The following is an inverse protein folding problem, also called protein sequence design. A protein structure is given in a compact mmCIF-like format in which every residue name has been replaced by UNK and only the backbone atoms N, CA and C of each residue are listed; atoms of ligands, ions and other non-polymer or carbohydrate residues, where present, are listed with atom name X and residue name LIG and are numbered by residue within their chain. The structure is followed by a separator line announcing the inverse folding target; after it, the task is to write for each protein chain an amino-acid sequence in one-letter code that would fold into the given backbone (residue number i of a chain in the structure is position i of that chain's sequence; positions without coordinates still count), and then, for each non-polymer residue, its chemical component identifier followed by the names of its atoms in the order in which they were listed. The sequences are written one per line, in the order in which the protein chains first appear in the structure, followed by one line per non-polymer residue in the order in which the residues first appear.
data_IF_073582567136
#
_entry.id   IF_073582567136
#
_cell.length_a   1.000
_cell.length_b   1.000
_cell.length_c   1.000
_cell.angle_alpha   90.00
_cell.angle_beta   90.00
_cell.angle_gamma   90.00
#
_symmetry.space_group_name_H-M   'P 1'
#
loop_
_entity.id
_entity.type
_entity.pdbx_description
1 polymer ?
#
# COMPACT_ATOMS: atom_id res chain seq x y z
N UNK A 1 -21.88 10.47 -17.09
CA UNK A 1 -20.47 10.46 -17.29
C UNK A 1 -19.42 9.60 -17.89
N UNK A 2 -18.48 9.93 -18.14
CA UNK A 2 -17.45 8.74 -18.31
C UNK A 2 -17.13 8.43 -16.72
N UNK A 3 -16.62 6.89 -16.54
CA UNK A 3 -16.23 6.26 -15.41
C UNK A 3 -14.58 7.25 -15.03
N UNK A 4 -13.88 7.80 -15.88
CA UNK A 4 -12.79 8.20 -15.67
C UNK A 4 -13.38 9.68 -15.07
N UNK A 5 -14.37 10.41 -15.64
CA UNK A 5 -14.43 11.97 -14.98
C UNK A 5 -15.35 11.47 -13.47
N UNK A 6 -15.93 10.58 -13.35
CA UNK A 6 -16.27 10.11 -11.88
C UNK A 6 -15.11 9.99 -11.23
N UNK A 7 -14.10 9.54 -11.39
CA UNK A 7 -13.02 9.16 -10.22
C UNK A 7 -11.90 10.59 -10.39
N UNK A 8 -12.23 11.12 -11.31
CA UNK A 8 -11.60 13.08 -10.86
C UNK A 8 -12.30 13.77 -10.37
N UNK A 9 -13.65 13.26 -10.53
CA UNK A 9 -14.87 14.55 -9.73
C UNK A 9 -14.82 13.99 -8.00
N UNK A 10 -14.44 12.73 -7.92
CA UNK A 10 -14.73 11.99 -6.42
C UNK A 10 -13.33 12.81 -6.31
N UNK A 11 -12.07 12.44 -6.62
CA UNK A 11 -10.83 12.91 -5.90
C UNK A 11 -10.63 14.54 -5.84
N UNK A 12 -11.23 15.60 -6.87
CA UNK A 12 -11.33 16.88 -6.44
C UNK A 12 -12.13 17.19 -5.41
N UNK A 13 -13.35 16.17 -5.32
CA UNK A 13 -14.39 17.01 -4.19
C UNK A 13 -13.77 16.30 -2.93
N UNK A 14 -13.11 15.25 -2.60
CA UNK A 14 -12.74 15.08 -1.55
C UNK A 14 -11.60 14.87 -0.66
N UNK A 15 -10.29 15.12 -2.24
CA UNK A 15 -8.83 14.92 -1.59
C UNK A 15 -8.12 16.58 -1.53
N UNK A 16 -9.09 17.45 -1.84
CA UNK A 16 -8.84 18.81 -2.29
C UNK A 16 -8.34 19.71 -0.92
N UNK A 17 -6.96 19.71 -0.68
CA UNK A 17 -6.76 20.72 0.45
C UNK A 17 -6.63 22.01 0.43
N UNK A 18 -7.09 23.25 0.83
CA UNK A 18 -7.19 24.29 0.72
C UNK A 18 -7.72 24.58 -0.69
N UNK A 19 -6.96 25.56 -1.14
CA UNK A 19 -7.45 25.71 -2.50
C UNK A 19 -6.49 24.61 -3.91
N UNK A 20 -5.67 23.36 -3.23
CA UNK A 20 -5.17 22.93 -4.11
C UNK A 20 -6.06 21.50 -4.39
N UNK A 21 -5.95 21.11 -5.70
CA UNK A 21 -7.04 19.52 -5.61
C UNK A 21 -5.69 19.12 -6.70
N UNK A 22 -6.05 18.13 -6.67
CA UNK A 22 -5.42 16.72 -7.96
C UNK A 22 -5.35 17.23 -9.16
N UNK A 23 -4.70 16.70 -9.99
CA UNK A 23 -4.62 17.17 -11.43
C UNK A 23 -5.51 15.97 -12.02
N UNK A 24 -6.06 16.41 -13.20
CA UNK A 24 -6.78 15.01 -13.86
C UNK A 24 -5.52 13.93 -13.83
N UNK A 25 -4.29 14.23 -14.13
CA UNK A 25 -3.50 13.12 -14.54
C UNK A 25 -3.11 12.13 -13.15
N UNK A 26 -3.03 13.00 -11.98
CA UNK A 26 -2.64 12.41 -10.65
C UNK A 26 -4.28 11.93 -10.31
N UNK A 27 -5.54 12.43 -10.51
CA UNK A 27 -6.72 11.16 -10.50
C UNK A 27 -6.86 10.57 -11.04
N UNK A 28 -6.54 10.05 -12.12
CA UNK A 28 -6.46 8.99 -12.84
C UNK A 28 -5.23 7.92 -12.54
N UNK A 29 -4.27 8.36 -11.83
CA UNK A 29 -3.37 7.20 -11.45
C UNK A 29 -3.39 6.91 -10.28
N UNK A 30 -4.62 7.93 -9.37
CA UNK A 30 -4.76 6.89 -8.17
C UNK A 30 -5.89 6.40 -8.59
N UNK A 31 -6.72 6.30 -9.29
CA UNK A 31 -8.13 5.87 -9.81
C UNK A 31 -7.42 4.23 -10.45
N UNK A 32 -6.25 4.20 -10.78
CA UNK A 32 -5.65 3.20 -11.36
C UNK A 32 -4.87 2.26 -10.59
N UNK A 33 -4.48 2.85 -9.44
CA UNK A 33 -4.17 2.13 -8.30
C UNK A 33 -5.13 1.84 -7.19
N UNK A 34 -6.09 2.48 -6.79
CA UNK A 34 -7.33 1.98 -6.05
C UNK A 34 -7.77 0.78 -6.73
N UNK A 35 -8.42 0.84 -7.97
CA UNK A 35 -8.71 -0.38 -8.75
C UNK A 35 -8.07 -1.11 -8.91
N UNK A 36 -6.52 -1.23 -8.91
CA UNK A 36 -5.24 -2.39 -8.54
C UNK A 36 -5.97 -3.11 -7.67
N UNK A 37 -5.95 -2.15 -6.25
CA UNK A 37 -5.98 -2.69 -5.07
C UNK A 37 -7.59 -3.63 -5.11
N UNK A 38 -8.58 -2.85 -5.62
CA UNK A 38 -9.85 -3.80 -5.76
C UNK A 38 -9.79 -4.87 -6.06
N UNK A 39 -8.87 -5.18 -7.43
CA UNK A 39 -8.76 -6.70 -7.95
C UNK A 39 -7.77 -7.22 -7.15
N UNK A 40 -7.43 -6.98 -6.39
CA UNK A 40 -6.17 -7.75 -5.67
C UNK A 40 -4.64 -8.32 -6.23
N UNK A 41 -4.58 -7.03 -7.50
CA UNK A 41 -3.90 -6.70 -7.86
C UNK A 41 -2.08 -6.23 -6.90
N UNK A 42 -2.81 -5.65 -5.90
CA UNK A 42 -2.08 -4.76 -5.24
C UNK A 42 -2.53 -5.11 -3.73
N UNK A 43 -1.91 -5.25 -2.48
CA UNK A 43 -2.42 -5.64 -1.36
C UNK A 43 -3.38 -4.06 -0.64
N UNK A 44 -2.25 -3.00 -1.26
CA UNK A 44 -2.33 -1.57 -0.10
C UNK A 44 -1.67 -0.61 -0.44
N UNK A 45 -2.52 0.57 -0.50
CA UNK A 45 -2.02 2.04 -1.38
C UNK A 45 -1.76 2.85 0.13
N UNK A 46 -0.32 3.50 0.00
CA UNK A 46 0.13 4.33 0.82
C UNK A 46 -0.02 5.93 0.02
N UNK A 47 -1.65 6.98 0.63
CA UNK A 47 -1.35 7.37 0.13
C UNK A 47 -0.65 8.93 0.32
N UNK A 48 0.27 9.49 -0.69
CA UNK A 48 1.27 10.49 -0.86
C UNK A 48 0.33 11.50 -1.25
N UNK A 49 0.00 11.61 -2.32
CA UNK A 49 -0.14 12.89 -3.25
C UNK A 49 -0.58 14.05 -3.35
N UNK A 50 -0.92 14.62 -1.81
CA UNK A 50 -1.02 15.48 -1.34
C UNK A 50 -1.03 15.67 0.42
N UNK A 51 -1.54 16.77 0.94
CA UNK A 51 -1.23 16.67 2.28
C UNK A 51 -2.88 16.37 2.77
N UNK A 52 -3.71 15.56 1.69
CA UNK A 52 -5.07 14.97 2.62
C UNK A 52 -4.50 13.92 3.65
N UNK A 53 -5.47 14.27 4.68
CA UNK A 53 -5.39 13.15 6.09
C UNK A 53 -6.58 12.03 5.72
N UNK A 54 -6.36 10.71 6.45
CA UNK A 54 -7.32 9.44 6.49
C UNK A 54 -8.90 9.99 5.95
N UNK A 55 -8.96 10.76 7.06
CA UNK A 55 -10.79 11.10 6.57
C UNK A 55 -11.23 11.64 5.77
N UNK A 56 -9.75 12.17 4.79
CA UNK A 56 -10.33 12.81 3.59
C UNK A 56 -10.22 11.82 2.08
N UNK A 57 -9.22 10.98 2.85
CA UNK A 57 -9.04 9.52 1.78
C UNK A 57 -10.67 8.61 2.01
N UNK A 58 -11.08 8.67 2.97
CA UNK A 58 -12.16 7.89 3.41
C UNK A 58 -13.33 8.40 2.96
N UNK A 59 -13.40 9.73 2.88
CA UNK A 59 -14.36 10.12 1.87
C UNK A 59 -14.38 9.83 0.27
N UNK A 60 -13.41 10.16 -0.13
CA UNK A 60 -13.04 9.84 -1.49
C UNK A 60 -12.87 8.23 -1.62
N UNK A 61 -12.74 7.10 -0.98
CA UNK A 61 -13.18 6.22 -0.75
C UNK A 61 -14.86 5.60 -0.81
N UNK A 62 -15.47 6.29 0.58
CA UNK A 62 -16.71 6.06 0.26
C UNK A 62 -17.63 6.80 -1.11
N UNK A 63 -17.26 7.75 -1.70
CA UNK A 63 -17.62 8.27 -2.72
C UNK A 63 -17.20 7.23 -3.83
N UNK A 64 -16.05 7.09 -4.29
CA UNK A 64 -16.39 5.74 -5.52
C UNK A 64 -16.62 4.63 -4.83
N UNK A 65 -17.20 3.83 -3.66
CA UNK A 65 -17.50 2.68 -3.61
C UNK A 65 -19.36 3.41 -4.04
N UNK A 66 -19.85 4.35 -3.29
CA UNK A 66 -21.52 4.82 -3.55
C UNK A 66 -21.72 5.20 -5.10
N UNK A 67 -20.45 5.08 -5.97
CA UNK A 67 -20.30 5.66 -7.44
C UNK A 67 -20.32 3.95 -8.31
N UNK A 68 -20.15 2.76 -7.57
CA UNK A 68 -20.09 1.86 -7.76
C UNK A 68 -18.56 1.44 -8.61
N UNK A 69 -18.08 2.20 -8.42
CA UNK A 69 -16.68 2.17 -9.05
C UNK A 69 -15.22 1.43 -8.64
N UNK A 70 -15.48 0.48 -7.57
CA UNK A 70 -14.39 -0.15 -6.63
C UNK A 70 -15.80 -1.22 -5.60
N UNK A 71 -15.04 -2.27 -5.03
CA UNK A 71 -15.94 -2.48 -4.17
C UNK A 71 -16.02 -2.04 -2.89
N UNK A 72 -16.69 -2.23 -1.86
CA UNK A 72 -16.96 -2.10 -0.55
C UNK A 72 -16.11 -3.05 0.06
N UNK A 73 -15.38 -3.43 -0.34
CA UNK A 73 -14.21 -4.74 0.61
C UNK A 73 -12.85 -3.83 0.76
N UNK A 74 -12.66 -2.84 0.38
CA UNK A 74 -11.84 -1.86 0.69
C UNK A 74 -11.66 -1.12 1.98
N UNK A 75 -10.97 -0.98 2.62
CA UNK A 75 -10.85 0.06 4.13
C UNK A 75 -9.70 1.06 3.40
N UNK A 76 -10.03 2.41 4.53
CA UNK A 76 -8.71 3.07 4.56
C UNK A 76 -8.13 2.67 6.40
N UNK A 77 -7.02 2.73 6.57
CA UNK A 77 -6.30 3.06 7.55
C UNK A 77 -5.36 4.02 8.10
N UNK A 78 -5.89 4.70 9.06
CA UNK A 78 -4.79 5.56 9.48
C UNK A 78 -3.89 5.12 10.07
N UNK A 79 -2.41 5.35 9.84
CA UNK A 79 -1.29 5.05 10.93
C UNK A 79 -0.16 6.00 11.16
N UNK A 80 -0.39 6.48 12.03
CA UNK A 80 0.33 7.26 12.79
C UNK A 80 0.36 8.64 11.79
N UNK A 81 -1.37 9.22 11.47
CA UNK A 81 -1.69 10.00 10.29
C UNK A 81 -1.18 9.90 8.89
N UNK A 82 -0.56 8.60 8.18
CA UNK A 82 -0.49 7.76 7.02
C UNK A 82 -2.19 7.17 6.50
N UNK A 83 -2.94 7.57 5.75
CA UNK A 83 -3.70 7.24 5.34
C UNK A 83 -3.43 6.03 4.36
N UNK A 84 -3.91 4.55 4.10
CA UNK A 84 -3.38 3.58 3.74
C UNK A 84 -4.65 2.94 3.05
N UNK A 85 -5.28 3.14 1.85
CA UNK A 85 -5.95 2.14 1.02
C UNK A 85 -5.62 0.59 1.19
N UNK A 86 -6.60 -0.27 2.10
CA UNK A 86 -6.47 -1.87 1.78
C UNK A 86 -7.47 -2.37 1.57
N UNK A 87 -7.01 -3.82 0.87
CA UNK A 87 -7.72 -4.66 0.67
C UNK A 87 -7.35 -5.66 1.97
N UNK A 88 -8.10 -5.38 2.57
CA UNK A 88 -8.31 -6.31 4.05
C UNK A 88 -7.72 -7.92 3.55
N UNK A 89 -8.00 -8.63 2.82
CA UNK A 89 -8.14 -9.88 2.65
C UNK A 89 -6.31 -10.03 1.80
N UNK A 90 -6.70 -9.31 0.59
CA UNK A 90 -5.03 -9.18 -0.13
C UNK A 90 -3.58 -9.14 0.87
N UNK A 91 -3.82 -7.77 1.89
CA UNK A 91 -2.69 -7.25 2.28
C UNK A 91 -2.81 -8.54 3.60
N UNK A 92 -3.63 -9.53 3.88
CA UNK A 92 -3.57 -10.04 5.32
C UNK A 92 -3.01 -11.56 4.41
N UNK A 93 -3.22 -12.24 3.33
CA UNK A 93 -2.84 -13.09 2.51
C UNK A 93 -1.22 -13.02 2.35
N UNK A 94 -1.00 -11.59 1.72
CA UNK A 94 0.29 -10.88 1.76
C UNK A 94 1.43 -11.33 2.87
N UNK A 95 1.16 -10.60 4.26
CA UNK A 95 1.88 -10.75 5.42
C UNK A 95 1.73 -12.25 5.96
N UNK A 96 0.81 -13.04 5.62
CA UNK A 96 0.91 -14.06 6.17
C UNK A 96 1.79 -15.19 5.67
N UNK A 97 2.06 -14.71 3.64
CA UNK A 97 3.24 -15.55 2.85
C UNK A 97 4.56 -15.21 3.63
N UNK A 98 4.39 -13.87 3.51
CA UNK A 98 6.01 -13.63 4.06
C UNK A 98 6.29 -13.88 5.69
N UNK A 99 5.14 -13.80 6.63
CA UNK A 99 5.64 -14.99 7.84
C UNK A 99 5.91 -15.70 7.85
N UNK A 100 5.28 -16.95 7.06
CA UNK A 100 5.72 -17.99 6.94
C UNK A 100 6.48 -18.66 5.72
N UNK A 101 6.15 -18.12 4.85
CA UNK A 101 7.27 -18.38 3.64
C UNK A 101 9.39 -18.38 3.57
N UNK A 102 8.82 -16.90 4.85
CA UNK A 102 10.44 -15.88 4.68
C UNK A 102 10.45 -15.28 3.06
N UNK A 103 9.30 -14.77 2.53
CA UNK A 103 9.43 -14.52 1.30
C UNK A 103 9.99 -12.81 0.99
N UNK A 104 9.97 -12.35 2.33
CA UNK A 104 10.68 -10.91 2.12
C UNK A 104 11.70 -10.35 2.95
N UNK A 105 12.91 -10.23 1.69
CA UNK A 105 14.17 -9.76 2.54
C UNK A 105 14.08 -8.70 3.35
N UNK A 106 14.98 -8.57 4.62
CA UNK A 106 14.83 -7.23 5.18
C UNK A 106 16.35 -6.99 5.01
N UNK A 107 16.48 -5.55 4.95
CA UNK A 107 17.13 -5.14 4.88
C UNK A 107 17.89 -4.23 6.33
N UNK A 108 18.39 -4.58 7.25
CA UNK A 108 19.36 -3.47 7.95
C UNK A 108 19.91 -1.97 7.64
N UNK A 109 19.71 -0.86 8.02
CA UNK A 109 19.78 -0.07 7.87
C UNK A 109 19.98 1.33 9.04
N UNK A 110 20.32 0.52 10.29
CA UNK A 110 20.41 1.53 10.86
C UNK A 110 22.11 2.34 10.93
N UNK A 111 21.94 3.46 11.62
CA UNK A 111 23.14 4.75 11.22
C UNK A 111 24.56 3.48 11.73
N UNK A 112 24.49 3.15 12.20
CA UNK A 112 25.79 2.57 12.81
C UNK A 112 26.18 1.19 11.91
N UNK A 113 25.69 1.46 10.84
CA UNK A 113 26.53 0.60 9.06
C UNK A 113 26.84 1.93 8.62
N UNK A 114 28.29 1.45 7.62
CA UNK A 114 28.54 2.01 6.59
C UNK A 114 27.25 2.08 5.39
N UNK A 115 27.10 0.89 5.18
CA UNK A 115 25.89 0.48 4.11
C UNK A 115 24.92 -0.33 4.75
N UNK A 116 23.74 -0.39 3.66
CA UNK A 116 22.59 -1.58 3.77
C UNK A 116 23.40 -2.86 3.78
N UNK A 117 22.97 -3.81 4.75
CA UNK A 117 22.97 -5.31 5.24
C UNK A 117 21.86 -6.10 4.82
N UNK A 118 21.38 -6.95 4.24
CA UNK A 118 20.22 -8.52 4.25
C UNK A 118 20.46 -8.70 5.40
N UNK A 119 19.52 -8.53 6.15
CA UNK A 119 19.42 -9.79 7.64
C UNK A 119 18.20 -10.72 7.67
N UNK A 120 18.25 -11.31 8.03
CA UNK A 120 17.58 -12.61 8.02
C UNK A 120 16.46 -12.42 9.13
N UNK A 121 15.31 -12.39 8.82
CA UNK A 121 14.02 -12.68 8.84
C UNK A 121 13.61 -13.22 10.07
N UNK A 122 14.58 -14.34 10.50
CA UNK A 122 14.07 -14.63 11.81
C UNK A 122 14.85 -13.73 13.17
N UNK A 123 15.02 -12.21 13.00
CA UNK A 123 14.78 -11.47 14.11
C UNK A 123 13.51 -11.23 15.03
N UNK A 124 13.75 -11.87 16.05
CA UNK A 124 12.59 -11.81 17.18
C UNK A 124 12.02 -11.08 16.66
N UNK A 125 12.46 -9.37 16.62
CA UNK A 125 11.42 -7.99 17.00
C UNK A 125 10.74 -8.10 15.80
N UNK A 126 11.19 -8.04 14.38
CA UNK A 126 10.51 -8.37 13.20
C UNK A 126 9.41 -9.54 13.08
N UNK A 127 9.75 -10.91 14.12
CA UNK A 127 8.73 -11.42 13.90
C UNK A 127 7.58 -11.53 14.77
N UNK A 128 7.99 -10.38 16.10
CA UNK A 128 6.69 -9.89 17.03
C UNK A 128 5.74 -8.91 16.15
N UNK A 129 6.55 -8.14 15.70
CA UNK A 129 5.79 -7.35 14.98
C UNK A 129 5.24 -7.51 13.98
N UNK A 130 5.00 -8.29 13.53
CA UNK A 130 4.77 -9.18 11.79
C UNK A 130 3.28 -10.09 12.57
N UNK A 131 4.01 -10.17 13.70
CA UNK A 131 2.38 -10.86 14.35
C UNK A 131 1.61 -10.94 14.94
N UNK A 132 2.02 -9.08 15.69
CA UNK A 132 0.85 -7.95 16.19
C UNK A 132 0.40 -7.52 14.74
N UNK A 133 0.76 -7.38 13.64
CA UNK A 133 0.17 -6.81 12.36
C UNK A 133 -0.56 -7.85 11.54
N UNK A 134 -0.34 -8.85 11.97
CA UNK A 134 -1.27 -10.36 11.47
C UNK A 134 -2.57 -10.14 12.25
N UNK A 135 -2.47 -10.06 13.85
CA UNK A 135 -3.11 -9.99 14.84
C UNK A 135 -4.29 -8.56 14.51
N UNK A 136 -3.49 -7.68 14.33
CA UNK A 136 -5.01 -6.53 13.79
C UNK A 136 -5.12 -6.36 12.59
N UNK A 137 -4.53 -7.15 11.40
CA UNK A 137 -4.86 -7.31 10.56
C UNK A 137 -6.36 -8.29 10.35
N UNK A 138 -6.45 -9.37 11.32
CA UNK A 138 -7.65 -10.17 11.13
C UNK A 138 -8.72 -9.81 11.95
N UNK A 139 -8.35 -8.57 13.07
CA UNK A 139 -9.56 -8.09 13.42
C UNK A 139 -10.42 -6.52 12.56
N UNK A 140 -9.34 -6.42 11.76
CA UNK A 140 -10.29 -5.94 10.50
C UNK A 140 -11.33 -5.75 9.81
N UNK A 141 -11.36 -7.29 9.73
CA UNK A 141 -13.12 -7.79 9.30
C UNK A 141 -14.40 -7.90 10.18
N UNK A 142 -14.13 -7.74 11.44
CA UNK A 142 -14.92 -7.31 12.29
C UNK A 142 -15.11 -5.71 12.27
N UNK A 143 -14.35 -4.70 12.15
CA UNK A 143 -14.53 -3.50 12.63
C UNK A 143 -14.82 -2.96 11.32
N UNK A 144 -15.49 -3.17 10.52
CA UNK A 144 -16.76 -2.53 9.42
C UNK A 144 -17.55 -1.82 9.99
N UNK A 145 -17.01 -0.83 10.80
CA UNK A 145 -18.33 0.42 11.53
C UNK A 145 -18.46 1.61 10.91
N UNK A 146 -19.19 1.50 9.69
CA UNK A 146 -19.65 3.40 9.51
C UNK A 146 -18.51 4.14 8.79
N UNK A 147 -17.58 3.79 7.84
CA UNK A 147 -17.43 4.59 6.79
C UNK A 147 -16.31 5.78 7.50
N UNK A 148 -15.84 5.48 8.73
CA UNK A 148 -15.09 6.27 9.03
C UNK A 148 -13.47 5.64 8.63
N UNK A 149 -12.31 6.24 9.04
CA UNK A 149 -11.17 5.54 8.87
C UNK A 149 -10.82 4.30 9.84
N UNK A 150 -10.32 3.29 9.73
CA UNK A 150 -9.75 2.07 11.46
C UNK A 150 -8.25 2.94 11.09
N UNK A 151 -8.56 3.61 12.75
CA UNK A 151 -7.01 3.98 13.15
C UNK A 151 -6.61 3.14 14.23
N UNK A 152 -5.16 2.72 14.08
CA UNK A 152 -4.54 1.96 14.58
C UNK A 152 -4.17 1.87 16.07
N UNK A 153 -4.15 2.95 16.95
CA UNK A 153 -4.43 4.02 17.81
C UNK A 153 -2.82 3.82 18.25
N UNK A 154 -2.34 3.58 19.30
CA UNK A 154 -1.61 3.84 20.08
C UNK A 154 -0.21 2.83 19.13
N UNK A 155 -0.33 1.47 18.75
CA UNK A 155 0.48 0.61 18.39
C UNK A 155 1.00 0.93 17.34
N UNK A 156 1.25 1.93 16.42
CA UNK A 156 2.13 2.78 15.60
C UNK A 156 3.69 2.81 15.61
N UNK A 157 3.43 3.62 17.33
CA UNK A 157 4.24 3.80 18.41
C UNK A 157 5.36 3.08 18.29
N UNK A 158 4.95 1.73 18.64
CA UNK A 158 5.83 0.60 18.81
C UNK A 158 6.57 -0.54 17.52
N UNK A 159 5.51 0.17 16.59
CA UNK A 159 6.16 -0.59 15.39
C UNK A 159 7.25 0.53 14.74
N UNK A 160 7.89 -0.28 13.71
CA UNK A 160 8.50 0.14 12.70
C UNK A 160 7.74 0.34 11.64
N UNK A 161 7.60 2.24 11.17
CA UNK A 161 6.19 1.68 10.43
C UNK A 161 7.58 1.75 8.76
N UNK A 162 8.61 2.13 8.44
CA UNK A 162 9.04 1.61 7.49
C UNK A 162 9.04 0.23 7.06
N UNK A 163 9.30 -0.90 8.12
CA UNK A 163 9.05 -2.28 8.32
C UNK A 163 7.37 -2.68 7.74
N UNK A 164 6.40 -2.13 8.12
CA UNK A 164 5.14 -2.45 8.20
C UNK A 164 4.43 -1.57 6.93
N UNK A 165 4.85 -0.59 6.54
CA UNK A 165 4.68 -0.09 4.90
C UNK A 165 4.78 -1.16 3.87
N UNK A 166 6.62 -1.84 3.80
CA UNK A 166 6.92 -2.33 3.41
C UNK A 166 6.30 -3.68 3.09
N UNK A 167 5.43 -4.40 4.20
CA UNK A 167 4.96 -5.52 4.49
C UNK A 167 3.01 -5.52 3.76
N UNK A 168 2.93 -4.57 4.03
CA UNK A 168 1.63 -3.49 3.71
C UNK A 168 1.56 -3.28 2.32
N UNK A 169 2.17 -2.61 1.66
CA UNK A 169 2.47 -2.73 0.12
C UNK A 169 3.03 -3.41 -0.63
N UNK A 170 3.00 -4.55 -0.23
CA UNK A 170 3.58 -5.80 -0.66
C UNK A 170 4.67 -5.78 -1.81
N UNK A 171 5.96 -4.65 -0.76
CA UNK A 171 7.24 -4.79 -1.24
C UNK A 171 8.08 -6.19 -1.01
N UNK A 172 9.13 -6.35 -2.24
CA UNK A 172 9.62 -7.65 -2.07
C UNK A 172 11.05 -7.25 -1.04
N UNK A 173 10.96 -6.12 -0.67
CA UNK A 173 12.13 -6.04 0.21
C UNK A 173 11.65 -5.16 1.29
N UNK A 174 11.86 -5.65 2.47
CA UNK A 174 11.35 -4.20 3.99
C UNK A 174 12.72 -3.51 4.55
N UNK A 175 12.85 -2.49 5.19
CA UNK A 175 13.52 -1.82 5.86
C UNK A 175 13.34 -2.28 7.56
N UNK A 176 14.56 -2.62 8.18
CA UNK A 176 14.20 -2.63 9.71
C UNK A 176 15.57 -1.26 10.53
N UNK A 177 14.88 -0.82 11.21
CA UNK A 177 16.28 -0.04 11.83
C UNK A 177 15.79 -0.20 13.38
N UNK A 178 16.57 -0.04 14.47
CA UNK A 178 15.75 -0.37 16.00
C UNK A 178 15.89 1.04 16.55
N UNK A 179 14.17 1.66 15.90
CA UNK A 179 13.51 2.64 16.81
C UNK A 179 14.01 3.12 18.20
N UNK A 180 14.05 2.45 19.13
CA UNK A 180 14.62 2.49 19.91
C UNK A 180 15.91 2.66 20.44
N UNK A 181 16.64 2.77 19.81
CA UNK A 181 18.59 3.11 19.55
C UNK A 181 18.34 4.66 18.81
N UNK A 182 17.57 4.63 17.66
CA UNK A 182 17.84 6.17 16.61
C UNK A 182 17.24 5.70 15.66
N UNK A 183 16.31 6.92 14.74
CA UNK A 183 15.97 7.24 13.92
C UNK A 183 16.45 7.43 12.04
N UNK A 184 18.15 7.52 12.73
CA UNK A 184 18.63 7.74 12.52
C UNK A 184 19.05 6.66 11.49
N UNK A 185 19.48 6.88 9.79
CA UNK A 185 19.74 5.71 9.22
C UNK A 185 21.43 5.76 7.93
N UNK A 186 21.85 4.50 7.79
CA UNK A 186 22.67 4.90 6.80
C UNK A 186 22.38 4.87 5.22
N UNK A 187 21.02 5.10 5.08
CA UNK A 187 20.85 5.44 3.58
C UNK A 187 20.68 7.32 3.75
N UNK A 188 20.90 7.80 4.85
CA UNK A 188 20.31 9.43 5.02
C UNK A 188 21.70 9.85 4.51
N UNK A 189 21.24 10.87 3.30
CA UNK A 189 22.02 11.96 2.48
C UNK A 189 23.17 11.03 1.20
N UNK A 190 22.28 9.49 1.23
CA UNK A 190 22.78 8.74 -0.53
C UNK A 190 22.26 9.29 -1.41
N UNK A 191 22.62 9.87 -2.57
CA UNK A 191 22.28 9.76 -3.92
C UNK A 191 21.18 9.01 -4.02
N UNK A 192 19.88 9.20 -4.08
CA UNK A 192 18.98 8.36 -5.46
C UNK A 192 19.57 8.44 -6.60
N UNK A 193 19.27 6.59 -7.37
CA UNK A 193 19.35 6.34 -8.70
C UNK A 193 18.10 6.03 -9.32
N UNK A 194 17.68 6.66 -10.33
CA UNK A 194 16.48 5.92 -10.59
C UNK A 194 16.49 5.26 -11.77
N UNK A 195 16.45 4.13 -11.81
CA UNK A 195 16.53 2.77 -12.62
C UNK A 195 14.68 2.30 -13.25
N UNK A 196 14.39 2.57 -14.46
CA UNK A 196 13.52 2.31 -15.28
C UNK A 196 13.40 1.03 -15.62
N UNK A 197 12.62 0.12 -15.25
CA UNK A 197 11.90 -0.87 -15.60
C UNK A 197 10.59 -1.05 -16.88
N UNK A 198 10.78 -1.33 -17.82
CA UNK A 198 9.61 -1.78 -18.55
C UNK A 198 9.42 -3.14 -19.06
N UNK A 199 8.04 -3.22 -18.83
CA UNK A 199 7.73 -4.81 -20.00
C UNK A 199 6.43 -4.78 -20.01
N UNK A 200 6.59 -4.95 -21.70
CA UNK A 200 4.99 -5.13 -22.48
C UNK A 200 4.83 -6.50 -22.76
N UNK A 201 3.33 -6.69 -22.50
CA UNK A 201 2.78 -7.60 -22.69
C UNK A 201 1.96 -7.48 -24.18
N UNK A 202 2.97 -8.73 -24.40
CA UNK A 202 2.26 -9.58 -26.02
C UNK A 202 0.30 -9.54 -25.72
N UNK A 203 -0.54 -8.92 -26.63
CA UNK A 203 -1.84 -9.74 -26.68
C UNK A 203 -1.53 -10.91 -27.02
N UNK A 204 -2.19 -11.84 -26.35
CA UNK A 204 -2.22 -13.20 -26.62
C UNK A 204 -2.99 -13.06 -28.17
N UNK A 205 -2.66 -13.48 -29.14
CA UNK A 205 -2.39 -13.65 -30.94
C UNK A 205 -3.93 -14.55 -30.50
N UNK A 206 -5.19 -14.28 -31.14
CA UNK A 206 -6.17 -15.12 -31.60
C UNK A 206 -5.47 -16.14 -32.29
N UNK A 207 -5.06 -17.16 -32.06
CA UNK A 207 -5.26 -18.52 -33.27
C UNK A 207 -6.22 -18.88 -33.94
N UNK A 208 -5.93 -18.13 -35.20
CA UNK A 208 -6.62 -18.58 -36.08
C UNK A 208 -6.79 -19.34 -36.89
N UNK A 209 -6.98 -20.98 -36.60
CA UNK A 209 -7.19 -21.82 -36.94
C UNK A 209 -7.58 -22.02 -38.47
N UNK A 210 -6.78 -22.12 -39.56
CA UNK A 210 -7.54 -22.31 -40.95
C UNK A 210 -6.50 -23.38 -41.52
N UNK A 211 -7.26 -24.58 -41.48
CA UNK A 211 -7.28 -26.07 -41.93
C UNK A 211 -7.14 -25.02 -43.39
N UNK A 212 -6.27 -25.92 -44.40
CA UNK A 212 -6.30 -25.73 -46.26
C UNK A 212 -5.54 -27.21 -46.24
N UNK A 213 -6.38 -27.89 -46.90
CA UNK A 213 -6.67 -29.23 -47.88
C UNK A 213 -5.87 -28.97 -48.52
N UNK A 214 -4.23 -29.55 -49.00
CA UNK A 214 -4.48 -30.26 -50.20
C UNK A 214 -3.27 -31.58 -49.79
#
# INVERSE_FOLDING_TARGET
MSTQDEFVAAARKCLSVGRKCLSVAQSLDLAAQVTAIDLGLKPALLYDSNGAGADQVQQYLSCVQSLRLVSDNLLVLDLNGNAVIVNPEAVRSNVERVFCDGGVAVIDVRHSLKEPIVVDHHNRQIKTMTSELLLFLRGLEQLKEGGKPLYAGNKPEDWNLCTVFGLLLGYPVTYWFDQTKSFENCLAFTPLVVTTASASKEAAGASRTVRRAE
#
